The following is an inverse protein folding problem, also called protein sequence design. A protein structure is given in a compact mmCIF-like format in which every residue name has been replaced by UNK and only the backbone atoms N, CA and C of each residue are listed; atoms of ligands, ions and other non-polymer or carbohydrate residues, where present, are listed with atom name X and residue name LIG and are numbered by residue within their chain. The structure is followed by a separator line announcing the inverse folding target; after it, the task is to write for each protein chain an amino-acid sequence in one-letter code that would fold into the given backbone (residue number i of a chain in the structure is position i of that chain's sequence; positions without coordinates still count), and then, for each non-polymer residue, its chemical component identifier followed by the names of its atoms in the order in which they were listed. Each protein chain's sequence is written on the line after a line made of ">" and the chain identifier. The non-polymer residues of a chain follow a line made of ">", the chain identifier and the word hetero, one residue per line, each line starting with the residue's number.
data_IF_354402768504
#
_entry.id   IF_354402768504
#
_cell.length_a   1.000
_cell.length_b   1.000
_cell.length_c   1.000
_cell.angle_alpha   90.00
_cell.angle_beta   90.00
_cell.angle_gamma   90.00
#
_symmetry.space_group_name_H-M   'P 1'
#
loop_
_entity.id
_entity.type
_entity.pdbx_description
1 polymer ?
#
# COMPACT_ATOMS: atom_id res chain seq x y z
N UNK A 1 -21.72 6.77 -31.73
CA UNK A 1 -21.66 5.91 -31.34
C UNK A 1 -23.06 5.52 -30.89
N UNK A 2 -23.14 3.88 -31.01
CA UNK A 2 -24.51 3.41 -30.82
C UNK A 2 -24.46 3.38 -29.65
N UNK A 3 -25.63 2.80 -29.00
CA UNK A 3 -25.95 2.24 -27.81
C UNK A 3 -25.67 0.88 -27.08
N UNK A 4 -25.34 -0.19 -28.16
CA UNK A 4 -24.61 -1.08 -28.38
C UNK A 4 -23.13 -1.56 -28.18
N UNK A 5 -22.44 -0.13 -28.11
CA UNK A 5 -21.20 -0.28 -27.83
C UNK A 5 -20.90 0.41 -26.29
N UNK A 6 -22.29 0.85 -25.49
CA UNK A 6 -21.50 1.31 -24.76
C UNK A 6 -22.34 -0.23 -23.59
N UNK A 7 -23.42 -1.06 -23.86
CA UNK A 7 -23.30 -2.18 -23.32
C UNK A 7 -22.71 -3.39 -23.55
N UNK A 8 -21.58 -3.21 -24.85
CA UNK A 8 -20.80 -4.09 -25.06
C UNK A 8 -19.65 -3.61 -23.87
N UNK A 9 -19.20 -2.84 -24.08
CA UNK A 9 -18.31 -2.04 -22.94
C UNK A 9 -18.35 -2.19 -21.35
N UNK A 10 -19.90 -1.98 -21.13
CA UNK A 10 -20.56 -2.34 -19.40
C UNK A 10 -20.10 -3.79 -19.22
N UNK A 11 -20.75 -4.46 -20.61
CA UNK A 11 -20.51 -6.03 -19.82
C UNK A 11 -18.92 -6.70 -20.00
N UNK A 12 -18.07 -5.88 -21.05
CA UNK A 12 -16.95 -6.60 -20.76
C UNK A 12 -15.79 -5.75 -19.94
N UNK A 13 -16.05 -4.55 -19.48
CA UNK A 13 -15.58 -4.26 -17.78
C UNK A 13 -15.94 -4.86 -16.80
N UNK A 14 -16.85 -4.94 -17.15
CA UNK A 14 -17.56 -5.94 -15.64
C UNK A 14 -17.33 -7.11 -15.26
N UNK A 15 -16.66 -8.27 -16.38
CA UNK A 15 -16.10 -8.78 -16.48
C UNK A 15 -14.78 -9.23 -16.07
N UNK A 16 -14.11 -7.71 -16.18
CA UNK A 16 -12.78 -8.23 -15.71
C UNK A 16 -12.60 -7.32 -14.91
N UNK A 17 -13.58 -6.49 -13.64
CA UNK A 17 -13.56 -6.34 -12.31
C UNK A 17 -14.31 -7.21 -11.34
N UNK A 18 -14.51 -8.24 -11.81
CA UNK A 18 -15.21 -9.81 -11.21
C UNK A 18 -14.04 -10.42 -11.18
N UNK A 19 -13.72 -10.34 -12.22
CA UNK A 19 -12.04 -10.89 -11.78
C UNK A 19 -10.86 -10.46 -10.96
N UNK A 20 -10.70 -11.59 -9.67
CA UNK A 20 -10.11 -11.31 -8.94
C UNK A 20 -8.47 -11.06 -9.33
N UNK A 21 -7.70 -9.54 -9.34
CA UNK A 21 -5.94 -9.93 -10.01
C UNK A 21 -5.45 -11.19 -8.98
N UNK A 22 -4.24 -11.35 -9.48
CA UNK A 22 -3.01 -11.91 -8.61
C UNK A 22 -3.25 -11.24 -7.05
N UNK A 23 -3.11 -9.89 -7.02
CA UNK A 23 -3.07 -9.32 -5.85
C UNK A 23 -3.86 -9.81 -4.32
N UNK A 24 -4.81 -8.98 -5.28
CA UNK A 24 -6.29 -9.48 -4.73
C UNK A 24 -6.62 -10.78 -3.99
N UNK A 25 -6.28 -12.00 -4.72
CA UNK A 25 -6.14 -13.11 -4.50
C UNK A 25 -5.20 -13.41 -3.18
N UNK A 26 -4.31 -12.65 -3.46
CA UNK A 26 -2.89 -13.16 -2.51
C UNK A 26 -3.16 -12.50 -1.05
N UNK A 27 -3.91 -10.78 -0.92
CA UNK A 27 -4.19 -10.85 -0.13
C UNK A 27 -5.51 -11.47 1.03
N UNK A 28 -6.41 -11.33 0.11
CA UNK A 28 -7.49 -12.48 0.46
C UNK A 28 -6.73 -13.82 1.49
N UNK A 29 -6.20 -14.61 0.66
CA UNK A 29 -5.39 -15.90 1.14
C UNK A 29 -4.31 -14.99 2.42
N UNK A 30 -3.77 -13.99 2.70
CA UNK A 30 -3.38 -13.84 3.70
C UNK A 30 -3.79 -13.10 4.84
N UNK A 31 -5.35 -12.31 4.67
CA UNK A 31 -6.23 -12.51 5.52
C UNK A 31 -7.03 -13.27 5.83
N UNK A 32 -7.11 -14.33 5.56
CA UNK A 32 -8.09 -15.79 5.76
C UNK A 32 -6.78 -16.74 6.46
N UNK A 33 -5.70 -16.70 6.06
CA UNK A 33 -4.95 -17.73 6.72
C UNK A 33 -3.76 -17.22 7.46
N UNK A 34 -3.31 -16.10 7.77
CA UNK A 34 -2.56 -15.03 8.71
C UNK A 34 -3.21 -14.41 9.24
N UNK A 35 -4.51 -13.70 8.58
CA UNK A 35 -4.66 -12.20 9.48
C UNK A 35 -5.34 -12.50 10.90
N UNK A 36 -5.64 -13.49 10.78
CA UNK A 36 -6.28 -13.66 12.64
C UNK A 36 -5.15 -13.58 13.29
N UNK A 37 -4.02 -13.45 13.17
CA UNK A 37 -3.01 -13.52 13.83
C UNK A 37 -2.59 -12.09 14.30
N UNK A 38 -2.48 -11.48 13.58
CA UNK A 38 -2.55 -9.99 13.84
C UNK A 38 -3.94 -9.25 13.82
N UNK A 39 -4.75 -9.45 13.38
CA UNK A 39 -6.07 -9.50 14.19
C UNK A 39 -6.11 -9.29 15.75
N UNK A 40 -5.48 -10.51 16.35
CA UNK A 40 -6.21 -10.88 17.75
C UNK A 40 -5.44 -9.58 18.72
N UNK A 41 -3.91 -9.37 18.40
CA UNK A 41 -3.20 -8.60 19.70
C UNK A 41 -3.73 -7.15 19.25
N UNK A 42 -4.67 -6.70 17.51
CA UNK A 42 -4.72 -5.05 17.53
C UNK A 42 -6.25 -4.84 18.35
N UNK A 43 -6.78 -5.96 18.66
CA UNK A 43 -8.24 -6.41 19.59
C UNK A 43 -7.39 -6.01 20.93
N UNK A 44 -6.62 -6.23 21.44
CA UNK A 44 -6.26 -6.81 22.64
C UNK A 44 -6.05 -5.37 23.19
N UNK A 45 -5.27 -3.90 22.08
CA UNK A 45 -4.50 -3.35 21.97
C UNK A 45 -5.91 -2.10 22.00
N UNK A 46 -6.98 -2.50 21.26
CA UNK A 46 -7.90 -1.80 20.73
C UNK A 46 -8.78 -1.83 22.00
N UNK A 47 -9.06 -2.75 22.96
CA UNK A 47 -9.87 -2.98 24.26
C UNK A 47 -9.29 -2.64 24.98
N UNK A 48 -7.56 -2.24 25.56
CA UNK A 48 -7.06 -1.51 26.17
C UNK A 48 -7.24 0.02 26.37
N UNK A 49 -7.32 0.41 24.84
CA UNK A 49 -7.38 2.19 24.25
C UNK A 49 -8.69 2.27 24.72
N UNK A 50 -9.82 1.62 24.58
CA UNK A 50 -11.19 1.77 25.03
C UNK A 50 -11.58 1.67 26.55
N UNK A 51 -10.98 0.94 27.08
CA UNK A 51 -11.04 0.72 28.46
C UNK A 51 -10.35 1.87 29.56
N UNK A 52 -9.12 2.74 29.00
CA UNK A 52 -8.61 3.53 29.46
C UNK A 52 -8.62 5.13 28.63
N UNK A 53 -9.62 5.92 28.99
CA UNK A 53 -9.45 7.52 28.46
C UNK A 53 -8.15 7.97 28.51
N UNK A 54 -7.03 7.84 29.74
CA UNK A 54 -5.84 8.24 29.80
C UNK A 54 -4.95 7.82 28.87
N UNK A 55 -4.68 6.38 28.73
CA UNK A 55 -3.94 5.89 28.26
C UNK A 55 -4.01 6.20 26.55
N UNK A 56 -5.55 6.33 25.96
CA UNK A 56 -5.73 6.91 24.62
C UNK A 56 -5.38 8.48 24.64
N UNK A 57 -5.58 8.68 25.54
CA UNK A 57 -4.67 10.87 25.52
C UNK A 57 -3.73 10.46 25.61
N UNK A 58 -2.75 10.21 26.05
CA UNK A 58 -1.41 10.04 26.01
C UNK A 58 -0.78 9.59 24.79
N UNK A 59 -1.43 8.57 24.05
CA UNK A 59 -0.87 7.52 22.99
C UNK A 59 -1.43 8.96 21.66
N UNK A 60 -2.68 9.91 21.92
CA UNK A 60 -3.21 11.07 21.17
C UNK A 60 -2.07 11.73 20.86
N UNK A 61 -1.92 12.68 22.23
CA UNK A 61 -0.41 13.39 22.61
C UNK A 61 0.78 13.01 21.98
N UNK A 62 0.87 11.87 22.06
CA UNK A 62 2.89 11.47 21.40
C UNK A 62 2.29 11.45 20.21
N UNK A 63 1.38 10.56 19.37
CA UNK A 63 1.32 10.46 18.02
C UNK A 63 1.06 11.90 17.25
N UNK A 64 0.64 13.06 17.62
CA UNK A 64 0.41 14.11 17.45
C UNK A 64 1.51 14.96 17.34
N UNK A 65 2.56 14.92 18.57
CA UNK A 65 3.69 15.59 18.79
C UNK A 65 4.96 14.94 17.37
N UNK A 66 5.18 13.91 17.47
CA UNK A 66 5.33 12.60 16.18
C UNK A 66 5.37 12.79 14.90
N UNK A 67 3.84 13.30 14.41
CA UNK A 67 3.81 13.86 13.42
C UNK A 67 4.00 15.04 13.18
N UNK A 68 4.26 16.03 14.33
CA UNK A 68 4.53 17.70 13.83
C UNK A 68 6.33 17.26 13.77
N UNK A 69 6.68 16.50 14.31
CA UNK A 69 8.41 16.40 14.26
C UNK A 69 8.52 15.55 12.44
N UNK A 70 7.81 14.76 12.12
CA UNK A 70 7.95 14.21 11.07
C UNK A 70 7.74 15.52 10.08
N UNK A 71 6.57 15.96 10.03
CA UNK A 71 5.92 17.60 9.27
C UNK A 71 7.08 18.31 9.48
N UNK A 72 7.96 18.85 10.48
CA UNK A 72 8.80 19.89 10.28
C UNK A 72 10.34 18.60 9.68
N UNK A 73 10.29 17.61 9.89
CA UNK A 73 11.42 16.69 9.30
C UNK A 73 11.44 16.64 8.24
N UNK A 74 10.35 16.87 7.59
CA UNK A 74 9.96 17.05 5.77
C UNK A 74 10.42 18.31 5.07
N UNK A 75 9.83 19.17 5.93
CA UNK A 75 10.20 20.37 5.69
C UNK A 75 11.42 21.38 5.68
N UNK A 76 12.51 20.22 6.72
CA UNK A 76 13.92 20.61 6.72
C UNK A 76 14.41 19.75 5.95
N UNK A 77 14.03 18.37 5.30
CA UNK A 77 14.81 17.87 4.49
C UNK A 77 14.58 18.39 2.96
N UNK A 78 14.11 19.32 2.79
CA UNK A 78 14.61 20.46 1.83
C UNK A 78 13.48 20.15 0.37
N UNK A 79 12.85 19.21 0.19
CA UNK A 79 11.83 18.82 -0.95
C UNK A 79 12.70 18.47 -2.17
N UNK A 80 14.33 18.08 -1.88
CA UNK A 80 14.82 17.93 -3.29
C UNK A 80 14.93 16.58 -3.34
N UNK A 81 13.83 16.13 -3.60
CA UNK A 81 14.62 14.61 -3.91
C UNK A 81 15.66 15.29 -5.71
N UNK A 82 16.53 15.41 -5.64
CA UNK A 82 17.24 15.70 -6.76
C UNK A 82 17.44 14.09 -7.23
N UNK A 83 16.35 13.75 -8.00
CA UNK A 83 16.30 12.89 -8.89
C UNK A 83 16.14 13.35 -10.21
N UNK A 84 18.12 13.80 -10.41
CA UNK A 84 18.39 13.92 -12.05
C UNK A 84 17.91 13.30 -13.26
N UNK A 85 17.10 13.51 -13.80
CA UNK A 85 16.58 12.48 -14.96
C UNK A 85 17.72 12.11 -15.71
N UNK A 86 18.03 10.33 -15.25
CA UNK A 86 18.80 9.92 -16.48
C UNK A 86 18.34 10.02 -17.70
N UNK A 87 18.97 10.47 -18.48
CA UNK A 87 18.35 10.82 -19.98
C UNK A 87 19.45 9.49 -20.88
N UNK A 88 19.96 8.80 -20.32
CA UNK A 88 20.43 7.78 -20.86
C UNK A 88 19.37 6.63 -21.31
N UNK A 89 19.43 6.95 -22.05
CA UNK A 89 18.29 5.92 -23.45
C UNK A 89 19.01 4.07 -23.02
N UNK A 90 18.35 3.89 -21.73
CA UNK A 90 18.27 2.58 -21.32
C UNK A 90 17.17 1.84 -22.39
N UNK A 91 17.74 0.66 -22.96
CA UNK A 91 17.21 -0.56 -23.83
C UNK A 91 16.25 -0.99 -22.90
N UNK A 92 14.32 -1.24 -23.50
CA UNK A 92 13.56 -1.01 -22.65
C UNK A 92 13.75 -2.36 -22.15
N UNK A 93 14.57 -3.47 -22.73
CA UNK A 93 14.70 -4.69 -22.15
C UNK A 93 15.23 -4.87 -21.03
N UNK A 94 16.11 -4.14 -21.55
CA UNK A 94 16.93 -3.98 -19.50
C UNK A 94 16.55 -3.33 -18.61
N UNK A 95 15.72 -2.08 -19.39
CA UNK A 95 14.48 -1.98 -18.02
C UNK A 95 13.30 -2.46 -17.50
N UNK A 96 12.78 -3.07 -18.61
CA UNK A 96 11.97 -4.54 -18.25
C UNK A 96 12.54 -5.37 -16.66
N UNK A 97 13.62 -6.00 -17.54
CA UNK A 97 14.46 -6.90 -16.67
C UNK A 97 14.90 -6.22 -15.33
N UNK A 98 15.13 -5.29 -15.50
CA UNK A 98 15.46 -4.32 -13.99
C UNK A 98 14.39 -4.45 -13.21
N UNK A 99 13.31 -3.71 -13.48
CA UNK A 99 12.05 -4.04 -13.12
C UNK A 99 11.48 -5.12 -12.34
N UNK A 100 11.10 -6.04 -13.32
CA UNK A 100 11.15 -7.77 -12.67
C UNK A 100 11.49 -7.54 -11.58
N UNK A 101 13.25 -7.77 -11.77
CA UNK A 101 14.50 -8.58 -10.73
C UNK A 101 13.84 -7.39 -9.33
N UNK A 102 13.77 -6.21 -9.38
CA UNK A 102 13.40 -5.15 -8.26
C UNK A 102 12.24 -5.52 -8.03
N UNK A 103 11.31 -6.02 -8.62
CA UNK A 103 9.93 -6.07 -7.94
C UNK A 103 10.15 -7.81 -7.46
N UNK A 104 10.84 -8.47 -7.99
CA UNK A 104 10.61 -10.18 -7.44
C UNK A 104 11.67 -9.75 -6.04
N UNK A 105 12.96 -9.34 -5.74
CA UNK A 105 13.41 -9.16 -4.78
C UNK A 105 12.99 -8.30 -4.22
N UNK A 106 11.96 -7.19 -4.23
CA UNK A 106 11.61 -6.40 -3.05
C UNK A 106 11.29 -7.43 -1.94
N UNK A 107 11.94 -7.02 -0.62
CA UNK A 107 11.59 -7.84 0.33
C UNK A 107 10.47 -7.36 0.68
N UNK A 108 9.77 -5.81 0.64
CA UNK A 108 8.61 -5.76 0.97
C UNK A 108 7.37 -6.70 0.33
N UNK A 109 7.86 -6.81 -1.08
CA UNK A 109 6.79 -8.03 -1.35
C UNK A 109 6.90 -9.15 -1.19
N UNK A 110 8.30 -9.58 -0.81
CA UNK A 110 7.97 -11.14 -0.14
C UNK A 110 8.05 -11.36 1.34
N UNK A 111 7.39 -9.72 2.24
CA UNK A 111 6.94 -9.52 3.93
C UNK A 111 5.60 -9.79 3.45
N UNK A 112 5.01 -9.18 2.27
CA UNK A 112 3.10 -8.96 2.01
C UNK A 112 2.45 -9.95 1.23
N UNK A 113 3.42 -10.99 0.79
CA UNK A 113 2.66 -11.99 -0.14
C UNK A 113 3.78 -13.24 0.06
#
# INVERSE_FOLDING_TARGET
>A
MSFENWAAFAAASTILLVIPGPTILLVVSYALGQGWRTALPMLGIGALLAASATVFTLLKVVGAGYLIYLGIKLFRAGGTLKAEPRLDAVSSAKMMAHAWLVTALNPKSITFF
#
